data_IF_749203104056
#
_entry.id   IF_749203104056
#
_cell.length_a   1.000
_cell.length_b   1.000
_cell.length_c   1.000
_cell.angle_alpha   90.00
_cell.angle_beta   90.00
_cell.angle_gamma   90.00
#
_symmetry.space_group_name_H-M   'P 1'
#
loop_
_entity.id
_entity.type
_entity.pdbx_description
1 polymer ?
#
# COMPACT_ATOMS: atom_id res chain seq x y z
N UNK A 1 30.11 -4.15 -4.80
CA UNK A 1 28.49 -4.69 -3.99
C UNK A 1 28.18 -5.50 -3.36
N UNK A 2 27.38 -5.10 -2.25
CA UNK A 2 26.81 -6.04 -1.48
C UNK A 2 25.79 -6.36 -2.34
N UNK A 3 25.53 -7.82 -2.43
CA UNK A 3 24.33 -8.23 -3.19
C UNK A 3 23.57 -8.72 -1.62
N UNK A 4 21.98 -7.70 -1.52
CA UNK A 4 21.52 -8.49 -0.75
C UNK A 4 20.64 -10.23 -0.66
N UNK A 5 20.40 -10.81 -0.41
CA UNK A 5 19.66 -12.11 -0.83
C UNK A 5 18.90 -11.72 -1.77
N UNK A 6 18.70 -12.55 -2.97
CA UNK A 6 17.79 -12.78 -4.12
C UNK A 6 15.93 -12.85 -3.24
N UNK A 7 15.31 -12.21 -4.33
CA UNK A 7 13.63 -12.20 -3.38
C UNK A 7 13.79 -13.93 -3.77
N UNK A 8 12.79 -15.04 -3.16
CA UNK A 8 12.28 -16.06 -2.90
C UNK A 8 11.31 -16.30 -3.63
N UNK A 9 11.24 -17.23 -5.11
CA UNK A 9 9.86 -17.33 -5.50
C UNK A 9 8.60 -18.32 -4.65
N UNK A 10 7.57 -17.22 -4.13
CA UNK A 10 6.98 -17.28 -2.99
C UNK A 10 5.66 -17.29 -4.35
N UNK A 11 5.11 -17.89 -3.63
CA UNK A 11 2.97 -18.40 -4.79
C UNK A 11 2.39 -17.16 -4.31
N UNK A 12 2.80 -16.31 -3.51
CA UNK A 12 1.83 -14.91 -3.11
C UNK A 12 2.55 -13.15 -3.35
N UNK A 13 1.87 -12.52 -3.32
CA UNK A 13 2.38 -10.88 -3.23
C UNK A 13 0.98 -10.50 -2.71
N UNK A 14 1.60 -9.08 -2.32
CA UNK A 14 0.25 -8.11 -1.55
C UNK A 14 0.28 -7.07 -2.78
N UNK A 15 -0.83 -6.19 -3.25
CA UNK A 15 -1.07 -5.18 -3.53
C UNK A 15 -1.78 -4.24 -2.48
N UNK A 16 -0.83 -2.74 -2.07
CA UNK A 16 -1.56 -2.01 -1.05
C UNK A 16 -1.48 -0.81 -1.86
N UNK A 17 -3.16 -0.40 -1.07
CA UNK A 17 -3.72 1.15 -1.81
C UNK A 17 -4.29 2.08 -1.09
N UNK A 18 -3.32 3.06 -1.04
CA UNK A 18 -3.77 4.06 -0.21
C UNK A 18 -4.04 4.84 -1.39
N UNK A 19 -6.05 5.74 -0.65
CA UNK A 19 -6.45 6.55 -1.41
C UNK A 19 -6.67 7.72 -0.87
N UNK A 20 -6.33 8.96 -1.20
CA UNK A 20 -6.60 10.35 -0.66
C UNK A 20 -7.31 10.11 0.96
N UNK A 21 -7.27 11.27 1.70
CA UNK A 21 -7.72 11.12 2.87
C UNK A 21 -9.13 11.39 2.68
N UNK A 22 -9.69 11.31 3.96
CA UNK A 22 -11.73 11.05 3.71
C UNK A 22 -12.04 10.38 2.57
N UNK A 23 -11.30 9.88 1.38
CA UNK A 23 -11.93 8.83 0.26
C UNK A 23 -13.25 7.86 1.25
N UNK A 24 -14.62 7.95 0.50
CA UNK A 24 -15.14 7.08 1.15
C UNK A 24 -14.82 5.53 0.56
N UNK A 25 -15.59 4.46 1.36
CA UNK A 25 -15.19 3.43 1.25
C UNK A 25 -15.52 2.53 0.27
N UNK A 26 -16.87 2.48 -0.23
CA UNK A 26 -17.08 2.54 -2.18
C UNK A 26 -15.71 2.67 -2.93
N UNK A 27 -15.34 4.09 -3.28
CA UNK A 27 -14.34 4.33 -3.51
C UNK A 27 -13.19 3.61 -3.61
N UNK A 28 -12.65 3.38 -2.38
CA UNK A 28 -11.55 2.43 -2.40
C UNK A 28 -12.00 1.11 -2.75
N UNK A 29 -13.18 0.46 -2.67
CA UNK A 29 -14.02 -1.18 -3.08
C UNK A 29 -13.93 -1.10 -4.33
N UNK A 30 -14.31 0.22 -5.27
CA UNK A 30 -14.06 0.03 -6.24
C UNK A 30 -12.78 0.32 -7.39
N UNK A 31 -12.04 1.41 -6.62
CA UNK A 31 -10.37 0.68 -6.95
C UNK A 31 -9.51 -0.51 -6.79
N UNK A 32 -9.89 -1.23 -5.86
CA UNK A 32 -9.72 -2.45 -5.68
C UNK A 32 -10.50 -3.64 -6.30
N UNK A 33 -11.35 -3.20 -7.01
CA UNK A 33 -11.87 -3.53 -8.14
C UNK A 33 -11.51 -3.64 -9.59
N UNK A 34 -10.83 -2.96 -9.54
CA UNK A 34 -10.63 -2.70 -10.95
C UNK A 34 -8.94 -3.40 -10.82
N UNK A 35 -8.36 -2.28 -10.08
CA UNK A 35 -7.21 -3.51 -9.98
C UNK A 35 -7.28 -5.30 -9.82
N UNK A 36 -7.87 -5.77 -9.27
CA UNK A 36 -8.05 -7.05 -9.18
C UNK A 36 -8.54 -7.59 -10.90
N UNK A 37 -9.11 -6.81 -11.45
CA UNK A 37 -10.06 -7.28 -12.91
C UNK A 37 -8.86 -7.34 -13.69
N UNK A 38 -7.91 -6.34 -13.37
CA UNK A 38 -6.39 -6.85 -14.38
C UNK A 38 -5.78 -7.78 -13.69
N UNK A 39 -5.52 -8.07 -12.42
CA UNK A 39 -4.81 -9.86 -11.87
C UNK A 39 -5.61 -10.37 -12.21
N UNK A 40 -6.27 -10.65 -12.32
CA UNK A 40 -7.82 -11.65 -12.42
C UNK A 40 -7.62 -12.60 -13.79
N UNK A 41 -7.00 -11.53 -14.90
CA UNK A 41 -6.35 -11.91 -16.09
C UNK A 41 -4.99 -12.20 -16.53
N UNK A 42 -4.51 -12.41 -15.44
CA UNK A 42 -3.16 -12.89 -15.21
C UNK A 42 -3.23 -14.70 -15.54
N UNK A 43 -2.92 -15.24 -16.20
CA UNK A 43 -2.67 -16.77 -16.26
C UNK A 43 -1.80 -17.32 -15.20
N UNK A 44 -0.84 -16.69 -14.30
CA UNK A 44 -0.06 -16.77 -12.95
C UNK A 44 -1.06 -16.58 -11.64
N UNK A 45 -2.14 -15.65 -11.79
CA UNK A 45 -3.13 -15.71 -10.82
C UNK A 45 -3.72 -16.54 -10.69
N UNK A 46 -4.11 -17.57 -9.50
CA UNK A 46 -4.60 -18.24 -8.92
C UNK A 46 -6.13 -17.70 -8.28
N UNK A 47 -5.60 -17.01 -7.51
CA UNK A 47 -6.57 -16.82 -6.71
C UNK A 47 -6.45 -15.07 -6.04
N UNK A 48 -7.85 -14.27 -5.56
CA UNK A 48 -7.54 -12.65 -5.22
C UNK A 48 -8.29 -12.45 -4.18
N UNK A 49 -8.01 -11.77 -3.00
CA UNK A 49 -8.97 -11.68 -1.92
C UNK A 49 -8.55 -9.90 -1.86
N UNK A 50 -9.70 -8.88 -1.87
CA UNK A 50 -9.91 -7.93 -1.85
C UNK A 50 -10.38 -7.53 -0.18
N UNK A 51 -9.70 -6.49 0.28
CA UNK A 51 -9.93 -6.14 1.81
C UNK A 51 -9.75 -4.12 1.66
N UNK A 52 -11.11 -4.03 1.66
CA UNK A 52 -11.57 -2.52 1.80
C UNK A 52 -12.09 -1.92 3.14
N UNK A 53 -10.85 -0.84 3.74
CA UNK A 53 -10.97 -0.52 5.23
C UNK A 53 -11.14 -1.49 6.08
N UNK A 54 -10.26 -2.41 6.11
CA UNK A 54 -9.79 -3.23 6.97
C UNK A 54 -8.75 -4.09 6.35
N UNK A 55 -7.66 -4.05 7.95
CA UNK A 55 -6.41 -5.04 7.02
C UNK A 55 -6.84 -6.39 6.66
N UNK A 56 -5.76 -6.82 5.89
CA UNK A 56 -5.79 -8.34 5.23
C UNK A 56 -5.26 -8.95 6.45
N UNK A 57 -5.25 -10.44 6.13
CA UNK A 57 -5.39 -11.17 6.95
C UNK A 57 -3.44 -11.24 7.94
N UNK A 58 -3.47 -11.63 8.97
CA UNK A 58 -1.72 -11.24 9.60
C UNK A 58 -0.90 -12.21 8.94
N UNK A 59 -0.32 -11.87 7.96
CA UNK A 59 0.90 -12.50 7.79
C UNK A 59 2.45 -11.90 8.67
N UNK A 60 3.16 -12.34 8.68
CA UNK A 60 4.87 -12.15 9.52
C UNK A 60 5.25 -10.95 8.94
N UNK A 61 5.09 -10.47 7.62
CA UNK A 61 5.82 -9.33 6.84
C UNK A 61 4.66 -7.98 7.39
N UNK A 62 3.34 -8.46 7.17
CA UNK A 62 2.55 -7.50 7.93
C UNK A 62 2.82 -6.84 9.37
N UNK A 63 2.92 -7.48 10.15
CA UNK A 63 3.08 -7.64 11.46
C UNK A 63 4.42 -6.48 11.71
N UNK A 64 5.73 -7.27 10.92
CA UNK A 64 6.33 -5.95 10.99
C UNK A 64 6.56 -5.05 10.19
N UNK A 65 5.10 -4.76 9.04
CA UNK A 65 5.19 -3.79 8.55
C UNK A 65 3.89 -2.70 9.17
N UNK A 66 3.30 -3.74 10.20
CA UNK A 66 2.12 -2.86 10.99
C UNK A 66 0.60 -2.65 10.26
N UNK A 67 0.65 -3.41 9.38
CA UNK A 67 -0.10 -3.37 8.19
C UNK A 67 -1.77 -3.92 8.58
N UNK A 68 -1.46 -4.57 10.26
CA UNK A 68 -2.94 -5.15 10.76
C UNK A 68 -3.40 -3.80 11.55
N UNK A 69 -2.77 -2.47 11.55
CA UNK A 69 -3.21 -1.36 11.51
C UNK A 69 -4.22 -0.57 10.75
N UNK A 70 -4.30 -0.91 9.47
CA UNK A 70 -4.77 -0.73 8.48
C UNK A 70 -6.48 -0.59 8.29
N UNK A 71 -7.08 0.25 8.87
CA UNK A 71 -8.73 0.25 9.13
C UNK A 71 -9.80 1.29 8.58
N UNK A 72 -8.42 2.30 8.20
CA UNK A 72 -9.38 3.51 7.55
C UNK A 72 -9.89 3.20 5.87
N UNK A 73 -11.26 4.14 5.80
CA UNK A 73 -11.95 3.65 4.68
C UNK A 73 -11.39 4.06 3.34
N UNK A 74 -9.98 5.23 3.46
CA UNK A 74 -9.23 5.28 2.09
C UNK A 74 -7.81 4.33 1.96
N UNK A 75 -7.90 3.07 2.98
CA UNK A 75 -7.51 1.92 2.97
C UNK A 75 -7.48 0.53 2.51
N UNK A 76 -6.87 0.13 1.33
CA UNK A 76 -7.69 -1.25 1.13
C UNK A 76 -6.31 -2.23 0.57
N UNK A 77 -6.50 -3.30 0.54
CA UNK A 77 -5.33 -4.41 0.09
C UNK A 77 -5.72 -5.55 -0.72
N UNK A 78 -5.07 -6.24 -1.51
CA UNK A 78 -5.27 -7.01 -2.46
C UNK A 78 -3.86 -8.29 -2.16
N UNK A 79 -4.91 -9.34 -1.34
CA UNK A 79 -4.18 -10.25 -1.49
C UNK A 79 -3.67 -11.32 -2.61
N UNK A 80 -2.53 -11.47 -3.41
CA UNK A 80 -2.64 -12.25 -4.73
C UNK A 80 -2.36 -14.00 -4.52
N UNK A 81 -2.51 -14.98 -4.61
CA UNK A 81 -2.31 -15.89 -4.78
C UNK A 81 -1.82 -16.48 -6.39
N UNK A 82 -0.26 -16.72 -6.54
CA UNK A 82 -0.15 -17.37 -7.78
C UNK A 82 -0.23 -19.22 -7.71
N UNK A 83 -0.62 -19.63 -8.84
CA UNK A 83 0.06 -20.82 -9.01
C UNK A 83 1.29 -21.29 -8.56
N UNK A 84 1.49 -22.60 -8.28
CA UNK A 84 3.02 -23.13 -7.85
C UNK A 84 3.88 -22.80 -8.67
N UNK A 85 5.46 -22.35 -8.30
CA UNK A 85 6.10 -21.95 -8.86
C UNK A 85 6.45 -23.05 -10.11
N UNK A 86 6.50 -24.35 -9.60
CA UNK A 86 6.67 -25.23 -10.62
C UNK A 86 5.94 -25.57 -11.90
N UNK A 87 4.13 -24.27 -11.76
CA UNK A 87 3.37 -24.56 -12.59
C UNK A 87 3.59 -23.48 -13.65
N UNK A 88 4.16 -22.54 -13.08
CA UNK A 88 4.75 -21.06 -14.06
C UNK A 88 6.46 -20.85 -14.89
N UNK A 89 6.41 -20.21 -15.64
CA UNK A 89 7.53 -20.15 -15.94
C UNK A 89 7.94 -18.66 -15.36
N UNK A 90 7.72 -17.93 -14.65
CA UNK A 90 7.81 -16.71 -14.47
C UNK A 90 7.96 -16.53 -12.71
N UNK A 91 9.20 -16.15 -12.30
CA UNK A 91 9.21 -16.04 -10.97
C UNK A 91 8.02 -14.86 -10.18
N UNK A 92 7.78 -15.00 -9.13
CA UNK A 92 6.91 -14.26 -8.46
C UNK A 92 7.51 -12.54 -8.80
N UNK A 93 8.82 -12.60 -8.51
CA UNK A 93 9.60 -11.57 -8.61
C UNK A 93 9.79 -10.05 -10.16
N UNK A 94 9.55 -11.23 -11.05
CA UNK A 94 9.23 -10.99 -12.13
C UNK A 94 7.95 -10.53 -12.27
N UNK A 95 6.78 -11.53 -12.21
CA UNK A 95 5.35 -11.25 -12.71
C UNK A 95 5.26 -9.47 -11.56
N UNK A 96 5.87 -9.49 -10.33
CA UNK A 96 5.68 -8.59 -9.63
C UNK A 96 5.92 -6.73 -10.32
N UNK A 97 6.92 -7.07 -10.75
CA UNK A 97 7.64 -5.88 -11.13
C UNK A 97 7.22 -5.91 -12.48
N UNK A 98 6.56 -7.00 -13.52
CA UNK A 98 5.62 -7.21 -14.67
C UNK A 98 4.07 -6.26 -14.91
N UNK A 99 3.99 -5.95 -13.73
CA UNK A 99 2.50 -5.97 -13.17
C UNK A 99 2.46 -4.30 -12.20
N UNK A 100 3.65 -4.61 -11.52
CA UNK A 100 3.57 -2.60 -11.17
C UNK A 100 3.30 -1.42 -12.27
N UNK A 101 3.87 -1.04 -13.38
CA UNK A 101 3.28 -0.24 -13.92
C UNK A 101 1.96 0.19 -14.20
N UNK A 102 1.15 -1.14 -14.42
CA UNK A 102 -0.58 -0.99 -14.75
C UNK A 102 -0.53 -1.00 -13.47
N UNK A 103 -0.39 -1.67 -12.66
CA UNK A 103 -1.24 -1.10 -11.09
C UNK A 103 -0.99 0.26 -10.86
N UNK A 104 0.31 0.74 -10.94
CA UNK A 104 -0.02 2.29 -10.37
C UNK A 104 -0.90 3.21 -11.34
N UNK A 105 -0.67 2.68 -12.95
CA UNK A 105 -1.78 3.50 -13.58
C UNK A 105 -3.24 3.20 -13.52
N UNK A 106 -2.97 2.25 -13.08
CA UNK A 106 -5.07 2.52 -12.60
C UNK A 106 -4.87 3.25 -11.05
N UNK A 107 -3.70 2.99 -9.89
CA UNK A 107 -3.74 3.75 -9.20
C UNK A 107 -3.84 5.52 -9.31
N UNK A 108 -3.37 5.80 -10.21
CA UNK A 108 -3.11 7.11 -10.86
C UNK A 108 -4.32 7.73 -11.18
N UNK A 109 -5.34 6.89 -12.08
CA UNK A 109 -6.40 6.89 -12.14
C UNK A 109 -7.06 7.66 -11.21
N UNK A 110 -6.88 6.86 -9.98
CA UNK A 110 -8.24 7.32 -8.97
C UNK A 110 -7.28 8.12 -7.87
N UNK A 111 -6.61 9.02 -7.69
CA UNK A 111 -5.49 9.45 -7.44
C UNK A 111 -5.01 8.60 -5.82
N UNK A 112 -5.12 7.28 -6.14
CA UNK A 112 -4.40 6.00 -5.48
C UNK A 112 -2.84 6.08 -5.34
N UNK A 113 -2.55 5.86 -4.10
CA UNK A 113 -1.08 5.49 -4.28
C UNK A 113 -0.83 4.03 -4.27
N UNK A 114 -0.15 3.07 -5.05
CA UNK A 114 -0.38 1.88 -5.23
C UNK A 114 1.34 1.20 -5.12
N UNK A 115 1.03 0.37 -4.30
CA UNK A 115 2.13 -0.69 -3.81
C UNK A 115 2.60 -2.07 -3.96
N UNK A 116 3.06 -2.48 -4.96
CA UNK A 116 3.40 -4.29 -5.15
C UNK A 116 4.45 -4.62 -4.05
N UNK A 117 3.63 -5.69 -2.71
CA UNK A 117 4.67 -5.59 -1.56
C UNK A 117 4.83 -7.13 -1.35
N UNK A 118 6.29 -8.02 -2.21
CA UNK A 118 6.67 -8.75 -1.81
C UNK A 118 6.80 -9.55 -0.29
N UNK A 119 7.35 -10.88 -0.27
CA UNK A 119 7.71 -11.25 1.19
C UNK A 119 9.59 -10.93 0.86
N UNK A 120 9.66 -10.21 1.95
CA UNK A 120 11.47 -9.75 1.70
C UNK A 120 12.40 -11.50 1.73
N UNK A 121 13.40 -11.41 1.08
CA UNK A 121 14.30 -12.95 1.65
C UNK A 121 14.72 -12.24 2.60
N UNK A 122 15.36 -13.54 3.73
CA UNK A 122 15.39 -13.13 5.39
C UNK A 122 14.62 -12.43 6.07
N UNK A 123 14.91 -11.89 7.27
CA UNK A 123 13.89 -11.14 8.50
C UNK A 123 13.23 -10.32 7.92
N UNK A 124 11.91 -10.14 8.15
CA UNK A 124 11.19 -9.27 7.91
C UNK A 124 11.74 -7.78 8.42
N UNK A 125 11.31 -6.90 7.45
CA UNK A 125 12.25 -5.35 7.78
C UNK A 125 11.30 -4.67 7.59
N UNK A 126 10.63 -3.39 8.40
CA UNK A 126 9.75 -2.52 7.63
C UNK A 126 10.12 -2.03 6.07
N UNK A 127 11.59 -2.05 5.90
CA UNK A 127 11.52 -1.30 4.47
C UNK A 127 13.62 -1.48 4.56
N UNK A 128 14.03 -1.65 3.06
CA UNK A 128 15.11 -1.86 3.19
C UNK A 128 16.35 -0.38 3.53
N UNK A 129 15.45 0.84 3.28
CA UNK A 129 15.72 2.05 3.79
C UNK A 129 14.50 2.92 4.32
N UNK A 130 15.05 3.14 5.58
CA UNK A 130 14.20 4.17 6.67
C UNK A 130 14.78 5.33 7.15
N UNK A 131 14.13 6.53 7.02
CA UNK A 131 14.70 7.74 7.48
C UNK A 131 13.99 7.78 8.78
N UNK A 132 14.35 8.17 9.95
CA UNK A 132 13.97 8.50 10.94
C UNK A 132 14.20 10.10 11.55
N UNK A 133 13.03 10.97 11.58
CA UNK A 133 13.11 12.48 11.95
C UNK A 133 13.21 12.87 13.12
N UNK A 134 14.19 13.18 14.00
CA UNK A 134 13.93 13.50 15.32
C UNK A 134 13.57 15.15 15.24
N UNK A 135 12.91 15.82 16.03
CA UNK A 135 12.80 17.12 16.31
C UNK A 135 11.83 17.77 17.13
N UNK A 136 11.97 18.67 17.76
CA UNK A 136 11.25 19.40 19.00
C UNK A 136 9.81 19.51 18.69
N UNK A 137 9.56 20.25 17.59
CA UNK A 137 8.26 20.46 17.34
C UNK A 137 7.53 19.57 16.45
N UNK A 138 6.42 19.50 16.19
CA UNK A 138 5.56 18.49 15.21
C UNK A 138 5.45 18.64 13.87
N UNK A 139 5.30 20.24 13.73
CA UNK A 139 5.43 20.61 12.59
C UNK A 139 6.82 21.03 11.33
N UNK A 140 7.62 21.22 12.00
CA UNK A 140 9.09 20.91 11.23
C UNK A 140 9.40 19.01 11.37
N UNK A 141 9.25 18.74 12.42
CA UNK A 141 9.15 17.10 11.66
C UNK A 141 8.52 16.65 10.61
N UNK A 142 7.51 17.18 10.75
CA UNK A 142 6.45 16.60 9.90
C UNK A 142 7.10 17.22 7.94
N UNK A 143 7.18 18.89 7.87
CA UNK A 143 8.03 19.11 7.19
C UNK A 143 9.38 19.12 6.23
N UNK A 144 10.04 18.52 7.60
CA UNK A 144 11.48 17.52 7.23
C UNK A 144 11.03 16.21 6.83
N UNK A 145 10.17 15.36 6.66
CA UNK A 145 9.70 14.14 6.18
C UNK A 145 8.96 14.20 5.07
N UNK A 146 8.48 15.16 4.81
CA UNK A 146 7.76 15.35 3.55
C UNK A 146 8.98 15.76 2.35
N UNK A 147 10.03 16.18 2.99
CA UNK A 147 11.36 16.92 1.77
C UNK A 147 12.14 15.67 1.07
N UNK A 148 12.32 14.50 2.84
CA UNK A 148 12.54 13.63 2.74
C UNK A 148 12.13 12.58 2.17
N UNK A 149 10.82 12.50 2.34
CA UNK A 149 10.06 11.51 1.12
C UNK A 149 10.23 11.72 0.00
N UNK A 150 9.92 13.13 -0.69
CA UNK A 150 9.62 13.59 -2.05
C UNK A 150 11.71 13.13 -2.41
N UNK A 151 12.52 13.29 -1.66
CA UNK A 151 13.97 12.96 -2.06
C UNK A 151 14.14 11.60 -2.59
N UNK A 152 13.46 10.78 -1.86
CA UNK A 152 13.43 9.81 -1.93
C UNK A 152 12.65 9.45 -3.19
N UNK A 153 11.40 9.77 -3.75
CA UNK A 153 10.58 9.56 -4.81
C UNK A 153 11.86 10.13 -6.08
N UNK A 154 12.29 10.95 -5.60
CA UNK A 154 13.34 11.39 -6.85
C UNK A 154 14.53 10.62 -7.18
N UNK A 155 14.77 9.84 -6.37
CA UNK A 155 16.02 9.27 -6.49
C UNK A 155 16.06 7.57 -7.15
N UNK A 156 17.17 7.55 -8.22
CA UNK A 156 17.12 6.88 -9.03
C UNK A 156 17.03 5.20 -8.29
N UNK A 157 16.77 4.57 -8.70
CA UNK A 157 16.66 3.10 -8.00
C UNK A 157 15.87 2.99 -6.39
N UNK A 158 15.42 3.94 -6.05
CA UNK A 158 14.15 3.73 -5.07
C UNK A 158 12.59 4.03 -5.90
N UNK A 159 12.08 2.73 -5.10
CA UNK A 159 10.57 2.76 -5.05
C UNK A 159 10.13 2.48 -4.02
N UNK A 160 8.87 2.86 -4.31
CA UNK A 160 8.01 2.44 -3.17
C UNK A 160 8.00 2.87 -1.76
N UNK A 161 8.29 4.35 -2.30
CA UNK A 161 8.42 5.40 -0.75
C UNK A 161 7.47 5.53 0.06
N UNK A 162 7.49 5.29 1.43
CA UNK A 162 6.83 5.43 2.14
C UNK A 162 6.54 6.23 3.09
N UNK A 163 5.64 7.23 4.22
CA UNK A 163 5.72 7.92 5.36
C UNK A 163 5.24 7.56 6.08
N UNK A 164 4.86 7.62 7.57
CA UNK A 164 4.03 7.35 8.59
C UNK A 164 3.61 9.07 9.07
N UNK A 165 3.44 10.10 7.95
CA UNK A 165 2.26 11.22 8.13
C UNK A 165 1.27 11.05 7.44
N UNK A 166 0.06 10.72 8.23
CA UNK A 166 -1.13 11.32 8.02
C UNK A 166 -1.43 12.76 7.67
N UNK A 167 -2.02 12.81 6.13
CA UNK A 167 -2.05 13.74 5.44
C UNK A 167 -3.41 14.19 6.37
N UNK A 168 -3.38 15.90 6.33
CA UNK A 168 -4.80 16.04 7.19
C UNK A 168 -6.28 16.43 6.44
N UNK A 169 -6.94 15.64 6.08
CA UNK A 169 -7.97 15.74 5.95
C UNK A 169 -8.86 16.65 6.60
N UNK A 170 -10.00 17.19 5.23
CA UNK A 170 -11.02 18.65 6.12
C UNK A 170 -11.63 18.07 6.97
N UNK A 171 -11.97 18.36 7.47
CA UNK A 171 -12.57 18.13 9.03
C UNK A 171 -14.27 18.94 8.98
N UNK A 172 -15.46 18.41 8.66
CA UNK A 172 -16.76 18.90 9.08
C UNK A 172 -17.25 18.73 10.35
N UNK A 173 -17.60 19.39 11.44
CA UNK A 173 -18.35 19.90 12.87
C UNK A 173 -19.84 19.84 12.81
N UNK A 174 -20.60 19.31 12.51
CA UNK A 174 -22.16 19.50 12.43
C UNK A 174 -22.32 19.86 14.13
N UNK A 175 -22.56 21.39 14.30
CA UNK A 175 -23.19 21.58 15.40
C UNK A 175 -25.05 21.97 15.52
N UNK A 176 -25.43 20.79 16.41
CA UNK A 176 -27.36 20.73 16.31
C UNK A 176 -26.93 22.09 16.92
N UNK A 177 -27.84 22.78 16.80
CA UNK A 177 -28.60 23.87 17.72
C UNK A 177 -30.01 23.12 18.57
N UNK A 178 -29.87 22.31 19.21
CA UNK A 178 -31.42 21.78 20.13
C UNK A 178 -32.29 22.07 20.25
N UNK A 179 -32.30 23.65 20.43
CA UNK A 179 -33.35 24.68 20.76
C UNK A 179 -34.28 24.70 19.40
N UNK A 180 -33.75 24.89 18.15
CA UNK A 180 -34.45 24.43 16.72
C UNK A 180 -34.66 23.09 16.55
N UNK A 181 -34.29 22.41 16.99
CA UNK A 181 -34.48 21.26 16.43
C UNK A 181 -35.82 20.58 17.11
N UNK A 182 -36.32 20.89 18.57
CA UNK A 182 -36.94 20.29 19.12
C UNK A 182 -38.61 21.46 18.47
N UNK A 183 -38.68 22.10 17.28
CA UNK A 183 -39.56 23.49 16.68
C UNK A 183 -39.59 22.94 15.40
#
# INVERSE_FOLDING_TARGET
VLKMLPFDNKSEFQVVVEMPAGTPLENTASTLHELGALLAKQPEVLNLQAYAGTASPITFNGLVRQYYLRSDAEQGDLQVALVDKHQRSEKSHAIAQRLRPELEKIGLKHNARVKVVEVPPGPPVMSPLVAEVYGPDEAGRQELAMRLSKAFDETPDIVGVDTSIKENAPRAFLRVRHQRAES
#
